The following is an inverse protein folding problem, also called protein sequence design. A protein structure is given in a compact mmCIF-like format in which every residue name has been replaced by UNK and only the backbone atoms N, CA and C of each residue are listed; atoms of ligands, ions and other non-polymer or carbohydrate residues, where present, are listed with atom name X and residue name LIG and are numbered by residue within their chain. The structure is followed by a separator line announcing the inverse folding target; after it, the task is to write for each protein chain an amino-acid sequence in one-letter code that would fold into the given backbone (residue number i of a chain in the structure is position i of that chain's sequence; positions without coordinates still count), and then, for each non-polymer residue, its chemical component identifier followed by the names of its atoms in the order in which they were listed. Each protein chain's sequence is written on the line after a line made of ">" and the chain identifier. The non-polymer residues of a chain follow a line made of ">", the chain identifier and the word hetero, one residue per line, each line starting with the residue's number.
data_IF_011200266806
#
_entry.id   IF_011200266806
#
_cell.length_a   1.000
_cell.length_b   1.000
_cell.length_c   1.000
_cell.angle_alpha   90.00
_cell.angle_beta   90.00
_cell.angle_gamma   90.00
#
_symmetry.space_group_name_H-M   'P 1'
#
loop_
_entity.id
_entity.type
_entity.pdbx_description
1 polymer ?
#
# COMPACT_ATOMS: atom_id res chain seq x y z
N UNK A 1 29.10 -21.05 -20.09
CA UNK A 1 29.06 -21.48 -18.30
C UNK A 1 27.79 -20.48 -18.47
N UNK A 2 27.10 -21.19 -17.82
CA UNK A 2 25.68 -20.72 -17.16
C UNK A 2 25.53 -20.59 -15.61
N UNK A 3 24.92 -19.55 -14.97
CA UNK A 3 25.12 -18.68 -13.89
C UNK A 3 24.25 -20.07 -13.11
N UNK A 4 24.66 -20.27 -11.66
CA UNK A 4 24.05 -21.28 -10.50
C UNK A 4 23.49 -19.92 -10.06
N UNK A 5 21.96 -20.55 -9.44
CA UNK A 5 21.30 -19.77 -8.59
C UNK A 5 21.47 -18.63 -7.51
N UNK A 6 22.25 -19.05 -7.09
CA UNK A 6 23.76 -18.80 -5.54
C UNK A 6 24.36 -17.20 -6.13
N UNK A 7 24.85 -17.76 -7.59
CA UNK A 7 25.51 -16.93 -8.53
C UNK A 7 24.93 -15.41 -8.72
N UNK A 8 23.25 -15.74 -9.31
CA UNK A 8 22.22 -15.04 -9.79
C UNK A 8 21.67 -14.23 -8.48
N UNK A 9 21.60 -14.40 -7.22
CA UNK A 9 21.61 -14.06 -6.26
C UNK A 9 22.26 -13.42 -5.41
N UNK A 10 23.72 -13.65 -5.59
CA UNK A 10 24.99 -12.58 -5.18
C UNK A 10 24.77 -11.41 -6.15
N UNK A 11 24.71 -11.84 -7.22
CA UNK A 11 24.32 -10.44 -8.35
C UNK A 11 23.19 -9.76 -8.18
N UNK A 12 22.10 -10.46 -7.99
CA UNK A 12 21.32 -9.53 -7.76
C UNK A 12 20.99 -8.48 -6.50
N UNK A 13 21.56 -9.04 -5.37
CA UNK A 13 21.86 -8.07 -3.99
C UNK A 13 23.25 -6.79 -4.83
N UNK A 14 24.02 -7.29 -5.36
CA UNK A 14 25.24 -6.56 -5.66
C UNK A 14 24.58 -5.53 -6.73
N UNK A 15 23.28 -5.79 -7.74
CA UNK A 15 22.56 -4.90 -8.48
C UNK A 15 21.97 -3.78 -7.41
N UNK A 16 21.31 -3.91 -6.76
CA UNK A 16 20.46 -3.49 -5.16
C UNK A 16 21.16 -2.50 -4.53
N UNK A 17 22.63 -3.36 -4.20
CA UNK A 17 23.04 -2.65 -3.23
C UNK A 17 23.98 -0.94 -4.28
N UNK A 18 24.48 -0.88 -5.32
CA UNK A 18 24.74 -0.15 -6.15
C UNK A 18 23.98 1.17 -6.55
N UNK A 19 22.53 0.49 -6.64
CA UNK A 19 21.02 1.12 -6.97
C UNK A 19 20.75 2.00 -6.06
N UNK A 20 20.85 1.56 -4.74
CA UNK A 20 21.03 2.85 -3.31
C UNK A 20 21.89 3.13 -3.53
N UNK A 21 23.19 3.09 -3.57
CA UNK A 21 23.88 3.98 -3.72
C UNK A 21 24.22 5.59 -4.63
N UNK A 22 23.71 4.91 -5.95
CA UNK A 22 23.60 5.89 -7.08
C UNK A 22 22.34 6.74 -6.71
N UNK A 23 21.57 6.69 -6.34
CA UNK A 23 20.21 6.89 -5.67
C UNK A 23 20.63 7.90 -4.93
N UNK A 24 21.08 7.95 -4.17
CA UNK A 24 21.51 8.82 -2.59
C UNK A 24 22.84 9.71 -3.52
N UNK A 25 23.45 9.39 -3.73
CA UNK A 25 24.48 10.37 -5.00
C UNK A 25 23.97 11.43 -5.69
N UNK A 26 22.80 10.47 -6.52
CA UNK A 26 22.50 11.60 -7.34
C UNK A 26 21.28 12.02 -6.78
N UNK A 27 20.56 11.77 -5.65
CA UNK A 27 19.79 13.03 -4.87
C UNK A 27 19.98 14.10 -4.22
N UNK A 28 21.94 13.87 -4.35
CA UNK A 28 22.60 15.04 -3.89
C UNK A 28 23.10 16.33 -4.85
N UNK A 29 22.65 15.90 -6.34
CA UNK A 29 22.58 17.12 -7.23
C UNK A 29 21.82 18.04 -7.43
N UNK A 30 22.33 18.83 -7.88
CA UNK A 30 21.52 20.12 -8.27
C UNK A 30 20.16 19.81 -9.23
N UNK A 31 19.06 20.26 -8.44
CA UNK A 31 17.49 19.50 -9.25
C UNK A 31 17.66 19.66 -10.89
N UNK A 32 18.54 20.58 -11.48
CA UNK A 32 18.40 20.69 -12.85
C UNK A 32 19.47 20.05 -12.93
N UNK A 33 20.39 18.99 -12.29
CA UNK A 33 20.96 18.10 -13.20
C UNK A 33 20.68 16.51 -12.80
N UNK A 34 19.04 16.38 -12.32
CA UNK A 34 18.53 15.33 -12.03
C UNK A 34 17.83 14.82 -12.97
N UNK A 35 18.08 15.33 -14.71
CA UNK A 35 17.68 14.88 -15.89
C UNK A 35 18.75 14.51 -16.34
N UNK A 36 17.95 13.85 -17.47
CA UNK A 36 18.96 13.01 -18.25
C UNK A 36 20.02 14.61 -18.82
N UNK A 37 19.82 15.15 -19.49
CA UNK A 37 20.17 16.59 -20.12
C UNK A 37 21.20 16.80 -19.50
N UNK A 38 20.44 17.18 -17.98
CA UNK A 38 21.03 19.07 -17.21
C UNK A 38 22.01 17.92 -16.22
N UNK A 39 22.23 16.75 -15.70
CA UNK A 39 22.99 15.63 -15.27
C UNK A 39 24.57 15.65 -16.66
N UNK A 40 24.30 15.22 -17.57
CA UNK A 40 25.34 15.55 -19.14
C UNK A 40 25.81 16.76 -18.99
N UNK A 41 25.15 18.07 -18.83
CA UNK A 41 25.63 19.25 -19.05
C UNK A 41 26.21 19.67 -18.17
N UNK A 42 25.77 19.08 -16.64
CA UNK A 42 26.63 19.60 -15.24
C UNK A 42 27.84 18.46 -15.21
N UNK A 43 27.66 17.68 -15.37
CA UNK A 43 28.88 16.66 -15.61
C UNK A 43 30.00 16.68 -16.46
N UNK A 44 29.71 17.18 -17.78
CA UNK A 44 30.58 17.16 -18.94
C UNK A 44 30.44 15.72 -19.35
N UNK A 45 29.14 14.97 -19.12
CA UNK A 45 29.04 13.28 -19.31
C UNK A 45 28.47 12.85 -20.41
N UNK A 46 28.45 11.57 -20.74
CA UNK A 46 28.09 10.67 -21.91
C UNK A 46 26.61 11.20 -21.59
N UNK A 47 25.93 11.52 -22.90
CA UNK A 47 24.19 11.27 -22.45
C UNK A 47 23.73 10.27 -22.65
N UNK A 48 23.87 9.44 -23.30
CA UNK A 48 23.80 7.56 -23.52
C UNK A 48 24.00 7.18 -22.30
N UNK A 49 24.62 7.68 -21.14
CA UNK A 49 25.48 6.96 -19.90
C UNK A 49 24.64 7.44 -19.11
N UNK A 50 24.65 8.95 -19.14
CA UNK A 50 23.38 9.72 -17.82
C UNK A 50 21.69 8.64 -17.95
N UNK A 51 21.49 8.48 -19.26
CA UNK A 51 20.58 7.93 -19.61
C UNK A 51 20.39 6.43 -18.79
N UNK A 52 21.33 5.71 -19.23
CA UNK A 52 21.34 4.76 -18.62
C UNK A 52 21.44 4.37 -17.13
N UNK A 53 22.56 5.38 -16.23
CA UNK A 53 22.39 5.30 -15.20
C UNK A 53 21.03 5.90 -14.46
N UNK A 54 20.17 6.62 -15.13
CA UNK A 54 18.91 7.10 -14.35
C UNK A 54 17.77 5.88 -14.42
N UNK A 55 18.04 5.16 -15.92
CA UNK A 55 17.40 4.24 -16.24
C UNK A 55 17.35 3.10 -14.90
N UNK A 56 18.42 2.38 -14.89
CA UNK A 56 18.87 1.57 -13.57
C UNK A 56 18.65 2.23 -12.16
N UNK A 57 18.46 3.19 -11.78
CA UNK A 57 18.23 3.89 -10.72
C UNK A 57 16.49 4.17 -10.29
N UNK A 58 15.97 3.95 -11.45
CA UNK A 58 14.54 4.79 -11.72
C UNK A 58 13.48 4.17 -12.08
N UNK A 59 13.78 3.13 -12.95
CA UNK A 59 12.96 1.66 -13.73
C UNK A 59 13.25 0.31 -13.65
N UNK A 60 14.43 0.47 -12.82
CA UNK A 60 14.98 -1.24 -13.06
C UNK A 60 13.69 -1.52 -11.03
N UNK A 61 13.71 -2.96 -11.91
CA UNK A 61 12.39 -3.74 -10.42
C UNK A 61 13.08 -4.40 -9.40
N UNK A 62 14.29 -4.39 -10.25
CA UNK A 62 15.41 -5.53 -9.15
C UNK A 62 16.34 -5.81 -9.21
N UNK A 63 17.52 -5.90 -8.65
CA UNK A 63 19.29 -5.86 -9.02
C UNK A 63 19.77 -6.64 -10.06
N UNK A 64 18.84 -7.71 -10.52
CA UNK A 64 19.53 -8.15 -12.09
C UNK A 64 19.43 -7.02 -13.35
N UNK A 65 18.36 -6.51 -13.30
CA UNK A 65 18.15 -5.54 -14.23
C UNK A 65 18.77 -3.91 -13.93
N UNK A 66 19.31 -3.83 -12.87
CA UNK A 66 20.11 -2.43 -12.18
C UNK A 66 21.73 -2.92 -13.32
N UNK A 67 22.26 -3.69 -12.82
CA UNK A 67 23.42 -4.76 -13.68
C UNK A 67 22.71 -4.44 -15.20
N UNK A 68 21.86 -4.91 -15.71
CA UNK A 68 21.81 -4.86 -17.14
C UNK A 68 21.49 -3.51 -17.68
N UNK A 69 21.16 -2.83 -16.70
CA UNK A 69 20.63 -1.51 -17.65
C UNK A 69 21.80 -0.23 -17.13
N UNK A 70 22.97 -0.20 -16.16
CA UNK A 70 24.13 0.14 -15.91
C UNK A 70 24.87 0.63 -17.62
N UNK A 71 25.68 1.78 -17.67
CA UNK A 71 27.20 2.09 -18.08
C UNK A 71 28.34 0.91 -17.97
N UNK A 72 28.74 0.70 -19.06
CA UNK A 72 29.84 -0.53 -18.60
C UNK A 72 30.87 -0.07 -17.28
N UNK A 73 31.82 -0.91 -16.95
CA UNK A 73 32.79 -0.21 -15.60
C UNK A 73 33.84 1.21 -16.23
N UNK A 74 34.51 1.09 -17.32
CA UNK A 74 34.75 2.08 -17.74
C UNK A 74 33.90 3.62 -17.90
N UNK A 75 32.29 3.59 -18.22
CA UNK A 75 31.80 4.91 -17.68
C UNK A 75 31.27 4.87 -16.64
N UNK A 76 31.06 4.13 -15.52
CA UNK A 76 30.88 4.19 -14.11
C UNK A 76 32.08 4.72 -13.50
N UNK A 77 33.42 4.69 -14.13
CA UNK A 77 34.72 5.27 -13.24
C UNK A 77 34.39 6.09 -13.95
N UNK A 78 34.49 7.28 -14.80
CA UNK A 78 34.34 8.00 -15.64
C UNK A 78 33.43 8.72 -14.84
N UNK A 79 31.87 8.22 -14.90
CA UNK A 79 31.48 8.92 -13.99
C UNK A 79 31.31 9.49 -12.35
N UNK A 80 32.28 8.77 -12.08
CA UNK A 80 32.42 8.91 -10.31
C UNK A 80 33.62 9.58 -10.47
N UNK A 81 34.36 9.71 -11.72
CA UNK A 81 35.76 11.05 -11.45
C UNK A 81 34.73 12.97 -11.52
N UNK A 82 34.10 12.52 -12.39
CA UNK A 82 33.57 13.53 -13.15
C UNK A 82 32.75 14.01 -11.42
N UNK A 83 31.94 13.49 -10.95
CA UNK A 83 31.19 13.68 -9.74
C UNK A 83 32.42 14.21 -8.47
N UNK A 84 33.10 13.46 -8.95
CA UNK A 84 34.33 14.03 -7.77
C UNK A 84 35.05 15.04 -7.37
N UNK A 85 35.13 15.35 -8.93
CA UNK A 85 35.45 17.08 -9.21
C UNK A 85 33.79 17.75 -8.61
N UNK A 86 33.08 17.82 -8.64
CA UNK A 86 31.79 18.54 -7.98
C UNK A 86 32.31 18.94 -6.62
N UNK A 87 32.92 18.54 -5.52
CA UNK A 87 32.59 18.77 -4.53
C UNK A 87 31.24 18.30 -3.53
N UNK A 88 31.00 16.92 -3.96
CA UNK A 88 29.47 16.56 -3.11
C UNK A 88 30.39 16.12 -2.32
N UNK A 89 29.66 15.05 -1.34
CA UNK A 89 30.16 14.63 -0.24
C UNK A 89 31.17 12.95 -0.47
N UNK A 90 32.40 13.26 0.12
CA UNK A 90 33.50 12.44 0.02
C UNK A 90 33.02 10.92 0.54
N UNK A 91 32.08 10.67 1.43
CA UNK A 91 31.51 9.65 1.81
C UNK A 91 30.93 9.07 0.63
N UNK A 92 29.84 9.69 0.42
CA UNK A 92 29.23 8.99 -0.61
C UNK A 92 29.97 8.29 -1.39
N UNK A 93 30.95 9.34 -2.07
CA UNK A 93 31.81 9.47 -3.77
C UNK A 93 32.35 7.92 -3.13
N UNK A 94 32.86 7.74 -1.96
CA UNK A 94 33.53 6.32 -1.53
C UNK A 94 33.11 4.90 -1.89
N UNK A 95 31.53 5.58 -1.28
CA UNK A 95 30.58 4.45 -1.74
C UNK A 95 30.31 3.80 -2.81
N UNK A 96 30.19 4.64 -3.39
CA UNK A 96 29.75 4.32 -5.58
C UNK A 96 31.17 3.92 -5.36
N UNK A 97 32.53 4.34 -5.32
CA UNK A 97 33.90 3.54 -5.84
C UNK A 97 33.43 2.01 -5.55
N UNK A 98 33.08 2.05 -4.09
CA UNK A 98 33.43 0.19 -3.92
C UNK A 98 32.90 -0.26 -4.26
N UNK A 99 30.71 0.11 -4.79
CA UNK A 99 30.12 -0.50 -5.31
C UNK A 99 30.61 -0.79 -6.60
N UNK A 100 30.95 -0.06 -7.53
CA UNK A 100 31.66 0.12 -8.88
C UNK A 100 32.62 -1.41 -8.91
N UNK A 101 33.58 -1.23 -7.74
CA UNK A 101 34.56 -1.91 -7.37
C UNK A 101 33.86 -3.42 -7.34
N UNK A 102 33.29 -3.59 -6.87
CA UNK A 102 32.63 -4.76 -5.93
C UNK A 102 31.88 -5.40 -7.86
N UNK A 103 31.45 -4.44 -8.14
CA UNK A 103 30.61 -4.76 -9.51
C UNK A 103 31.74 -5.21 -10.46
N UNK A 104 32.75 -4.86 -10.78
CA UNK A 104 33.47 -5.16 -11.68
C UNK A 104 34.55 -6.63 -11.14
N UNK A 105 34.58 -6.85 -9.70
CA UNK A 105 34.74 -7.94 -9.08
C UNK A 105 34.07 -8.96 -10.18
N UNK A 106 32.89 -8.85 -9.51
CA UNK A 106 31.83 -10.12 -9.82
C UNK A 106 31.56 -10.33 -11.74
N UNK A 107 31.64 -9.11 -12.78
CA UNK A 107 32.41 -9.29 -14.03
C UNK A 107 33.19 -9.84 -14.19
N UNK A 108 34.51 -9.97 -13.45
CA UNK A 108 35.46 -10.59 -13.56
C UNK A 108 35.01 -12.18 -13.34
N UNK A 109 34.58 -12.21 -12.00
CA UNK A 109 34.75 -14.06 -11.68
C UNK A 109 33.39 -14.44 -12.39
N UNK A 110 32.42 -13.99 -13.54
CA UNK A 110 31.29 -14.87 -13.66
C UNK A 110 31.51 -14.54 -15.26
N UNK A 111 31.62 -13.34 -16.04
CA UNK A 111 31.79 -13.46 -17.43
C UNK A 111 33.75 -12.46 -18.04
N UNK A 112 33.53 -12.35 -18.94
CA UNK A 112 34.67 -11.64 -19.78
C UNK A 112 34.37 -10.33 -19.58
N UNK A 113 33.31 -9.91 -20.06
CA UNK A 113 33.14 -8.62 -20.08
C UNK A 113 31.14 -8.43 -19.60
N UNK A 114 31.17 -7.00 -19.02
CA UNK A 114 29.76 -6.14 -18.97
C UNK A 114 28.78 -7.25 -19.90
N UNK A 115 28.89 -6.97 -21.07
CA UNK A 115 28.19 -7.48 -21.75
C UNK A 115 27.79 -8.84 -21.86
N UNK A 116 28.96 -9.92 -21.87
CA UNK A 116 28.42 -11.28 -21.58
C UNK A 116 27.96 -11.56 -20.21
N UNK A 117 28.12 -10.71 -19.64
CA UNK A 117 27.67 -10.42 -17.83
C UNK A 117 25.93 -10.49 -17.80
N UNK A 118 25.73 -9.58 -18.71
CA UNK A 118 24.26 -9.17 -19.15
C UNK A 118 23.56 -10.29 -19.85
N UNK A 119 23.81 -10.69 -20.78
CA UNK A 119 23.77 -12.17 -21.80
C UNK A 119 23.43 -12.82 -20.65
N UNK A 120 24.31 -13.69 -20.05
CA UNK A 120 24.23 -14.70 -18.89
C UNK A 120 23.47 -14.58 -17.80
N UNK A 121 22.68 -13.22 -17.63
CA UNK A 121 22.44 -12.98 -16.44
C UNK A 121 20.13 -13.06 -17.65
N UNK A 122 20.17 -12.39 -19.02
CA UNK A 122 19.32 -12.72 -19.76
C UNK A 122 18.81 -14.05 -20.12
N UNK A 123 19.58 -14.65 -20.36
CA UNK A 123 19.41 -15.89 -20.62
C UNK A 123 19.09 -16.52 -19.31
N UNK A 124 19.80 -16.81 -18.12
CA UNK A 124 19.11 -17.00 -17.01
C UNK A 124 17.67 -16.61 -16.70
N UNK A 125 16.94 -15.62 -17.50
CA UNK A 125 15.43 -15.25 -17.55
C UNK A 125 14.80 -15.87 -18.18
N UNK A 126 15.32 -16.36 -19.71
CA UNK A 126 15.03 -17.47 -20.14
C UNK A 126 15.21 -18.73 -20.25
N UNK A 127 16.04 -19.28 -19.22
CA UNK A 127 16.47 -20.44 -19.28
C UNK A 127 15.54 -21.51 -17.92
N UNK A 128 14.84 -20.41 -17.26
CA UNK A 128 13.85 -21.11 -16.30
C UNK A 128 13.27 -21.98 -16.96
N UNK A 129 12.70 -23.47 -16.09
CA UNK A 129 11.78 -23.96 -16.42
C UNK A 129 10.34 -23.10 -16.49
N UNK A 130 9.30 -23.67 -17.67
CA UNK A 130 7.69 -22.86 -17.38
C UNK A 130 7.40 -22.63 -15.64
N UNK A 131 7.87 -23.35 -14.63
CA UNK A 131 7.36 -23.43 -13.72
C UNK A 131 7.53 -22.74 -12.84
N UNK A 132 9.13 -22.02 -12.64
CA UNK A 132 9.55 -20.84 -12.09
C UNK A 132 10.19 -19.94 -12.55
N UNK A 133 8.67 -19.15 -13.32
CA UNK A 133 8.62 -17.64 -13.60
C UNK A 133 8.65 -17.51 -12.01
N UNK A 134 9.53 -16.56 -11.84
CA UNK A 134 9.17 -15.56 -10.22
C UNK A 134 8.10 -14.62 -11.30
N UNK A 135 7.00 -14.98 -10.96
CA UNK A 135 5.88 -13.72 -10.90
C UNK A 135 6.59 -12.79 -10.68
N UNK A 136 6.06 -11.32 -11.20
CA UNK A 136 6.10 -10.10 -10.77
C UNK A 136 4.89 -10.14 -9.58
N UNK A 137 5.23 -9.96 -8.63
CA UNK A 137 3.92 -9.46 -7.22
C UNK A 137 3.10 -9.39 -7.54
N UNK A 138 2.87 -8.23 -8.67
CA UNK A 138 1.41 -8.14 -9.79
C UNK A 138 0.73 -9.59 -10.00
N UNK A 139 1.31 -10.22 -10.53
CA UNK A 139 1.08 -11.22 -11.40
C UNK A 139 0.17 -12.77 -10.32
N UNK A 140 1.39 -12.35 -9.28
CA UNK A 140 1.21 -13.31 -8.14
C UNK A 140 0.09 -12.88 -6.97
N UNK A 141 -0.23 -11.47 -7.38
CA UNK A 141 -1.84 -10.72 -6.66
C UNK A 141 -3.03 -11.10 -7.68
N UNK A 142 -2.75 -11.15 -8.86
CA UNK A 142 -3.82 -11.66 -9.89
C UNK A 142 -4.02 -12.77 -9.85
N UNK A 143 -3.30 -14.12 -9.69
CA UNK A 143 -2.96 -15.23 -9.94
C UNK A 143 -3.85 -15.55 -8.66
N UNK A 144 -3.79 -14.97 -7.07
CA UNK A 144 -4.50 -15.43 -5.98
C UNK A 144 -5.70 -14.83 -6.14
N UNK A 145 -6.17 -13.13 -6.72
CA UNK A 145 -7.29 -13.36 -6.78
C UNK A 145 -8.48 -14.01 -7.85
N UNK A 146 -8.06 -14.43 -9.28
CA UNK A 146 -8.32 -15.37 -9.82
C UNK A 146 -8.91 -16.27 -9.07
N UNK A 147 -8.03 -16.91 -8.58
CA UNK A 147 -8.28 -18.84 -7.64
C UNK A 147 -9.27 -18.74 -6.80
N UNK A 148 -9.03 -17.28 -5.99
CA UNK A 148 -9.89 -17.17 -4.70
C UNK A 148 -11.29 -16.75 -5.14
N UNK A 149 -11.67 -16.11 -6.30
CA UNK A 149 -12.70 -15.80 -6.84
C UNK A 149 -13.21 -17.39 -7.93
N UNK A 150 -13.03 -17.91 -8.27
CA UNK A 150 -12.79 -19.01 -8.83
C UNK A 150 -13.54 -19.85 -7.22
N UNK A 151 -12.67 -20.23 -6.22
CA UNK A 151 -13.26 -20.62 -4.96
C UNK A 151 -14.52 -20.35 -4.09
N UNK A 152 -14.07 -18.81 -4.49
CA UNK A 152 -15.76 -18.30 -3.24
C UNK A 152 -17.15 -18.22 -4.20
N UNK A 153 -16.86 -18.13 -5.49
CA UNK A 153 -17.59 -18.12 -6.19
C UNK A 153 -18.22 -16.79 -6.01
N UNK A 154 -17.75 -15.33 -5.89
CA UNK A 154 -17.52 -14.47 -5.67
C UNK A 154 -16.72 -13.32 -5.71
N UNK A 155 -16.84 -12.12 -6.09
CA UNK A 155 -15.74 -10.80 -6.33
C UNK A 155 -16.35 -9.47 -6.00
N UNK A 156 -15.21 -8.69 -5.46
CA UNK A 156 -15.74 -7.48 -5.14
C UNK A 156 -14.73 -6.27 -6.54
N UNK A 157 -15.27 -5.61 -7.35
CA UNK A 157 -14.78 -4.43 -7.98
C UNK A 157 -13.62 -3.83 -7.33
N UNK A 158 -14.40 -2.59 -6.26
CA UNK A 158 -13.67 -2.07 -5.73
C UNK A 158 -14.06 -1.79 -4.08
N UNK A 159 -12.92 -2.01 -3.22
CA UNK A 159 -12.96 -1.98 -1.72
C UNK A 159 -12.26 -0.53 -1.47
N UNK A 160 -13.51 0.40 -1.28
CA UNK A 160 -12.77 1.33 -0.43
C UNK A 160 -12.96 1.32 0.80
N UNK A 161 -12.20 1.95 1.80
CA UNK A 161 -12.27 2.26 2.87
C UNK A 161 -11.62 3.79 3.05
N UNK A 162 -12.31 4.36 3.83
CA UNK A 162 -12.41 6.00 4.41
C UNK A 162 -12.68 5.93 5.83
N UNK A 163 -11.30 6.77 6.89
CA UNK A 163 -11.60 6.72 8.44
C UNK A 163 -10.75 8.03 8.37
N UNK A 164 -11.61 8.47 9.79
CA UNK A 164 -11.49 9.46 10.54
C UNK A 164 -10.97 9.22 11.67
N UNK A 165 -9.91 9.99 12.12
CA UNK A 165 -9.54 9.45 13.27
C UNK A 165 -9.08 11.19 13.96
N UNK A 166 -9.56 11.18 15.27
CA UNK A 166 -9.75 12.35 15.99
C UNK A 166 -9.44 12.07 17.58
N UNK A 167 -8.78 12.96 18.41
CA UNK A 167 -8.62 12.45 19.79
C UNK A 167 -10.33 12.36 20.85
N UNK A 168 -10.25 11.34 21.27
CA UNK A 168 -11.81 11.26 21.79
C UNK A 168 -11.69 12.16 23.12
N UNK A 169 -12.79 13.18 22.97
CA UNK A 169 -13.21 14.35 24.15
C UNK A 169 -13.38 14.07 25.34
N UNK A 170 -13.85 12.52 25.04
CA UNK A 170 -14.33 11.48 26.46
C UNK A 170 -13.28 11.13 27.29
N UNK A 171 -12.70 10.58 26.24
CA UNK A 171 -11.70 9.81 27.35
C UNK A 171 -9.84 9.78 25.87
N UNK A 172 -8.86 10.51 26.80
CA UNK A 172 -7.57 10.78 26.62
C UNK A 172 -7.05 9.96 25.79
N UNK A 173 -7.30 8.44 26.64
CA UNK A 173 -6.38 7.39 26.42
C UNK A 173 -6.71 6.74 24.80
N UNK A 174 -7.71 7.16 24.22
CA UNK A 174 -8.70 6.65 23.00
C UNK A 174 -8.64 7.62 22.46
N UNK A 175 -8.20 7.55 21.09
CA UNK A 175 -8.85 7.90 19.48
C UNK A 175 -10.17 7.58 19.29
N UNK A 176 -10.76 8.52 18.79
CA UNK A 176 -12.20 8.08 17.99
C UNK A 176 -11.91 7.88 16.26
N UNK A 177 -12.86 6.97 15.93
CA UNK A 177 -12.64 6.27 14.78
C UNK A 177 -13.86 6.41 14.60
N UNK A 178 -14.33 7.36 12.92
CA UNK A 178 -15.42 7.33 12.08
C UNK A 178 -15.19 6.54 10.57
N UNK A 179 -15.80 5.46 10.68
CA UNK A 179 -15.10 5.34 9.06
C UNK A 179 -16.50 4.66 8.59
N UNK A 180 -15.89 5.12 6.50
CA UNK A 180 -17.05 4.44 5.56
C UNK A 180 -15.95 3.61 4.64
N UNK A 181 -16.68 1.83 4.58
CA UNK A 181 -16.08 0.91 3.72
C UNK A 181 -17.26 0.82 2.67
N UNK A 182 -17.15 0.88 1.50
CA UNK A 182 -17.77 0.68 0.55
C UNK A 182 -16.89 -0.48 -0.62
N UNK A 183 -18.22 -1.48 -0.98
CA UNK A 183 -17.37 -2.32 -1.91
C UNK A 183 -19.07 -2.16 -2.54
N UNK A 184 -17.98 -1.90 -4.31
CA UNK A 184 -18.28 -1.51 -5.15
C UNK A 184 -18.52 -3.17 -6.59
N UNK A 185 -19.62 -2.58 -6.98
CA UNK A 185 -19.66 -4.24 -7.99
C UNK A 185 -19.30 -5.49 -7.96
N UNK A 186 -20.10 -5.93 -6.41
CA UNK A 186 -20.07 -7.22 -5.87
C UNK A 186 -20.71 -7.86 -6.67
N UNK A 187 -19.94 -9.04 -7.13
CA UNK A 187 -20.60 -9.94 -7.89
C UNK A 187 -20.10 -11.51 -7.31
N UNK A 188 -21.85 -12.28 -7.26
CA UNK A 188 -21.55 -13.08 -6.31
C UNK A 188 -22.59 -14.63 -6.99
N UNK A 189 -22.44 -16.03 -7.10
CA UNK A 189 -23.86 -16.60 -7.50
C UNK A 189 -24.51 -17.44 -6.40
N UNK A 190 -25.56 -18.20 -6.82
CA UNK A 190 -26.54 -18.37 -5.45
C UNK A 190 -25.83 -19.13 -4.80
N UNK A 191 -24.66 -20.38 -5.11
CA UNK A 191 -23.75 -21.62 -4.92
C UNK A 191 -22.97 -20.17 -3.41
N UNK A 192 -22.72 -19.34 -3.83
CA UNK A 192 -21.59 -18.50 -3.13
C UNK A 192 -21.60 -18.53 -2.08
N UNK A 193 -20.57 -18.44 -0.89
CA UNK A 193 -21.05 -18.48 0.68
C UNK A 193 -21.70 -16.81 1.05
N UNK A 194 -22.83 -16.78 2.29
CA UNK A 194 -23.56 -15.53 1.90
C UNK A 194 -22.69 -14.25 2.07
N UNK A 195 -22.94 -12.60 1.37
CA UNK A 195 -22.33 -11.95 1.65
C UNK A 195 -21.98 -11.22 3.14
N UNK A 196 -21.17 -11.09 4.24
CA UNK A 196 -20.86 -11.20 5.27
C UNK A 196 -20.18 -9.40 5.68
N UNK A 197 -20.36 -9.06 5.66
CA UNK A 197 -20.09 -7.26 6.59
C UNK A 197 -19.79 -7.70 7.98
N UNK A 198 -18.30 -7.56 8.28
CA UNK A 198 -17.43 -7.78 9.95
C UNK A 198 -17.32 -6.20 10.03
N UNK A 199 -17.48 -6.02 11.68
CA UNK A 199 -16.93 -4.98 12.31
C UNK A 199 -16.48 -5.57 13.03
N UNK A 200 -15.18 -5.06 14.09
CA UNK A 200 -13.89 -5.50 14.70
C UNK A 200 -14.40 -5.73 16.23
N UNK A 201 -15.41 -4.90 16.36
CA UNK A 201 -15.60 -5.14 18.32
C UNK A 201 -16.73 -6.24 18.78
N UNK A 202 -16.47 -7.30 19.48
CA UNK A 202 -17.23 -7.52 20.47
C UNK A 202 -18.45 -6.89 21.03
N UNK A 203 -19.47 -7.02 21.10
CA UNK A 203 -20.39 -6.29 21.90
C UNK A 203 -20.35 -6.20 23.02
N UNK A 204 -20.22 -4.77 23.32
CA UNK A 204 -20.16 -4.30 24.95
C UNK A 204 -21.14 -4.32 25.45
N UNK A 205 -21.09 -5.25 26.72
CA UNK A 205 -22.48 -5.55 28.05
C UNK A 205 -23.12 -4.35 27.45
N UNK A 206 -24.16 -4.56 26.94
CA UNK A 206 -25.58 -3.38 26.56
C UNK A 206 -26.12 -2.43 25.42
N UNK A 207 -25.20 -3.37 24.65
CA UNK A 207 -25.44 -3.29 23.36
C UNK A 207 -26.57 -3.85 22.74
N UNK A 208 -27.65 -3.16 22.16
CA UNK A 208 -28.69 -3.78 21.87
C UNK A 208 -28.81 -3.85 19.94
N UNK A 209 -28.80 -4.92 19.40
CA UNK A 209 -28.92 -4.73 18.15
C UNK A 209 -29.65 -3.81 17.81
N UNK A 210 -29.57 -3.29 16.83
CA UNK A 210 -31.04 -2.09 15.99
C UNK A 210 -31.72 -3.20 15.15
N UNK A 211 -32.54 -2.86 15.63
CA UNK A 211 -34.15 -3.42 14.62
C UNK A 211 -34.02 -2.96 14.09
N UNK A 212 -33.44 -1.78 13.39
CA UNK A 212 -33.24 -1.65 11.61
C UNK A 212 -31.77 -0.97 11.89
N UNK A 213 -31.30 -1.16 10.83
CA UNK A 213 -29.67 -0.97 10.11
C UNK A 213 -30.39 0.41 9.47
N UNK A 214 -31.23 0.50 8.79
CA UNK A 214 -31.65 1.02 7.65
C UNK A 214 -31.98 2.73 8.17
N UNK A 215 -31.89 3.66 9.61
CA UNK A 215 -31.97 4.63 9.55
C UNK A 215 -30.58 5.34 10.34
N UNK A 216 -29.61 5.41 9.84
CA UNK A 216 -28.32 6.54 10.47
C UNK A 216 -28.97 7.84 11.64
N UNK A 217 -30.29 8.27 11.39
CA UNK A 217 -30.54 9.13 11.45
C UNK A 217 -30.20 9.61 13.30
N UNK A 218 -29.37 9.29 13.87
CA UNK A 218 -28.63 10.00 15.17
C UNK A 218 -27.86 8.78 15.29
N UNK A 219 -26.50 9.82 15.59
CA UNK A 219 -25.52 8.97 16.53
C UNK A 219 -26.06 9.97 17.81
N UNK A 220 -26.69 9.49 18.70
CA UNK A 220 -27.01 9.66 20.10
C UNK A 220 -25.79 9.23 20.92
N UNK A 221 -25.27 10.00 21.58
CA UNK A 221 -24.37 9.28 23.03
C UNK A 221 -23.12 7.96 22.33
N UNK A 222 -22.40 8.55 21.26
CA UNK A 222 -21.14 7.48 21.15
C UNK A 222 -21.77 5.67 20.73
N UNK A 223 -23.06 5.49 20.37
CA UNK A 223 -23.01 3.67 20.91
C UNK A 223 -23.47 3.71 19.54
N UNK A 224 -23.08 4.24 18.09
CA UNK A 224 -23.66 3.93 17.31
C UNK A 224 -22.00 2.96 17.17
N UNK A 225 -22.19 1.90 15.91
CA UNK A 225 -21.29 0.98 15.87
C UNK A 225 -21.23 0.41 14.37
N UNK A 226 -22.49 0.32 13.51
CA UNK A 226 -22.11 -0.03 12.47
C UNK A 226 -23.44 0.66 11.69
N UNK A 227 -24.17 0.98 10.50
CA UNK A 227 -25.15 1.02 9.71
C UNK A 227 -24.72 0.87 8.20
N UNK A 228 -25.59 0.67 7.53
CA UNK A 228 -25.72 0.80 5.67
C UNK A 228 -25.87 2.73 5.47
N UNK A 229 -25.17 2.75 4.27
CA UNK A 229 -25.26 4.15 3.90
C UNK A 229 -26.09 3.51 2.49
N UNK A 230 -27.89 4.35 2.90
CA UNK A 230 -28.47 4.12 1.09
C UNK A 230 -27.95 4.57 0.16
N UNK A 231 -27.56 6.24 0.53
CA UNK A 231 -26.98 6.82 -0.54
C UNK A 231 -25.61 6.03 -1.26
N UNK A 232 -25.19 5.39 -0.93
CA UNK A 232 -23.54 4.90 -1.64
C UNK A 232 -24.00 3.20 -1.95
N UNK A 233 -25.14 2.97 -1.63
CA UNK A 233 -25.43 1.26 -1.68
C UNK A 233 -26.93 1.16 -2.74
N UNK A 234 -26.95 -0.05 -2.93
CA UNK A 234 -27.99 -0.51 -3.92
C UNK A 234 -29.27 -0.81 -3.19
N UNK A 235 -30.70 0.09 -3.82
CA UNK A 235 -31.69 0.33 -3.57
C UNK A 235 -32.41 -0.99 -2.60
N UNK A 236 -32.89 -0.57 -1.54
CA UNK A 236 -33.36 -2.15 -1.02
C UNK A 236 -32.16 -3.25 -0.25
N UNK A 237 -30.72 -2.64 -0.09
CA UNK A 237 -29.96 -3.82 0.19
C UNK A 237 -30.24 -3.74 1.80
N UNK A 238 -30.90 -2.93 2.61
CA UNK A 238 -31.09 -2.75 3.97
C UNK A 238 -31.86 -3.81 4.28
N UNK A 239 -33.21 -3.79 3.69
CA UNK A 239 -33.85 -5.00 3.86
C UNK A 239 -33.58 -6.16 3.40
N UNK A 240 -32.92 -6.35 2.58
CA UNK A 240 -32.11 -7.90 2.24
C UNK A 240 -31.30 -8.54 3.15
N UNK A 241 -30.90 -7.75 4.51
CA UNK A 241 -30.08 -8.78 5.32
C UNK A 241 -31.20 -9.42 6.14
N UNK A 242 -29.92 -10.94 6.32
CA UNK A 242 -30.94 -12.01 6.70
C UNK A 242 -30.73 -12.15 8.18
N UNK A 243 -29.77 -12.02 8.74
CA UNK A 243 -29.09 -12.12 9.56
C UNK A 243 -27.94 -11.19 10.26
N UNK A 244 -28.50 -10.70 11.85
CA UNK A 244 -27.17 -10.17 12.82
C UNK A 244 -26.82 -10.84 13.37
N UNK A 245 -25.48 -10.68 13.92
CA UNK A 245 -25.04 -11.63 14.86
C UNK A 245 -24.21 -10.29 15.62
N UNK A 246 -24.65 -9.78 16.69
CA UNK A 246 -23.58 -9.45 17.89
C UNK A 246 -22.89 -10.31 18.56
N UNK A 247 -22.64 -10.88 18.77
CA UNK A 247 -21.61 -11.94 19.14
C UNK A 247 -20.39 -11.90 17.94
N UNK A 248 -20.43 -12.24 16.95
CA UNK A 248 -19.54 -12.17 16.02
C UNK A 248 -19.52 -11.12 15.31
N UNK A 249 -19.99 -10.28 15.88
CA UNK A 249 -19.89 -8.68 14.59
C UNK A 249 -19.87 -8.78 13.79
N UNK A 250 -21.03 -9.47 13.11
CA UNK A 250 -21.42 -9.22 11.64
C UNK A 250 -22.69 -9.06 10.82
N UNK A 251 -22.92 -8.40 9.58
CA UNK A 251 -24.26 -8.79 9.30
C UNK A 251 -23.99 -9.69 8.42
N UNK A 252 -25.51 -10.68 7.99
CA UNK A 252 -24.98 -11.22 6.59
C UNK A 252 -26.44 -11.01 5.77
N UNK A 253 -25.92 -10.96 4.91
CA UNK A 253 -27.22 -11.02 3.28
C UNK A 253 -27.19 -12.05 2.99
N UNK A 254 -27.84 -12.83 2.94
CA UNK A 254 -28.52 -14.73 2.34
C UNK A 254 -28.91 -14.49 1.15
N UNK A 255 -29.76 -12.97 0.95
CA UNK A 255 -30.73 -13.41 -0.27
C UNK A 255 -30.51 -11.92 -1.18
N UNK A 256 -29.30 -11.43 -1.43
CA UNK A 256 -28.95 -10.53 -2.09
C UNK A 256 -28.47 -10.82 -3.13
N UNK A 257 -28.88 -10.35 -4.35
CA UNK A 257 -28.93 -10.99 -5.77
C UNK A 257 -28.33 -11.63 -6.55
N UNK A 258 -29.18 -12.83 -7.16
CA UNK A 258 -28.64 -13.74 -8.47
C UNK A 258 -28.24 -12.64 -9.24
N UNK A 259 -27.02 -12.79 -9.51
CA UNK A 259 -26.47 -12.77 -11.05
C UNK A 259 -26.37 -11.23 -11.50
N UNK A 260 -26.54 -10.04 -10.69
CA UNK A 260 -25.57 -8.72 -11.23
C UNK A 260 -25.13 -8.14 -10.06
N UNK A 261 -24.31 -7.20 -10.50
CA UNK A 261 -23.08 -6.59 -9.43
C UNK A 261 -24.47 -5.41 -8.81
N UNK A 262 -24.11 -5.74 -7.74
CA UNK A 262 -24.31 -4.46 -6.28
C UNK A 262 -23.31 -3.91 -5.66
N UNK A 263 -23.52 -2.62 -5.33
CA UNK A 263 -22.41 -1.93 -3.83
C UNK A 263 -23.61 -2.03 -2.73
N UNK A 264 -22.59 -1.81 -1.96
CA UNK A 264 -22.35 -2.02 -0.59
C UNK A 264 -21.81 -1.26 0.24
N UNK A 265 -22.22 -0.02 1.03
CA UNK A 265 -21.35 0.87 2.12
C UNK A 265 -22.24 1.28 2.99
N UNK A 266 -20.97 0.77 4.27
CA UNK A 266 -21.37 0.86 5.60
C UNK A 266 -20.80 1.86 6.04
N UNK A 267 -21.21 2.26 7.24
CA UNK A 267 -20.44 3.32 8.35
C UNK A 267 -20.09 2.31 9.70
N UNK A 268 -18.91 3.14 9.98
CA UNK A 268 -18.49 2.30 11.73
C UNK A 268 -18.53 3.36 12.43
N UNK A 269 -18.20 3.26 13.72
CA UNK A 269 -17.89 4.46 15.23
C UNK A 269 -17.38 3.74 15.94
N UNK A 270 -16.17 4.14 16.31
CA UNK A 270 -15.32 3.36 16.64
C UNK A 270 -14.79 4.49 18.59
N UNK A 271 -15.28 4.74 19.27
CA UNK A 271 -15.21 6.13 20.41
C UNK A 271 -13.93 5.14 20.61
N UNK A 272 -14.11 3.86 21.27
CA UNK A 272 -12.64 3.49 22.54
C UNK A 272 -11.78 2.41 21.83
N UNK A 273 -11.42 2.27 20.99
CA UNK A 273 -10.63 1.10 20.36
C UNK A 273 -9.52 1.44 20.13
N UNK A 274 -9.02 2.51 19.78
CA UNK A 274 -7.93 2.80 18.94
C UNK A 274 -6.95 3.47 20.32
N UNK A 275 -6.06 2.89 20.78
CA UNK A 275 -5.51 3.18 22.04
C UNK A 275 -4.64 4.58 21.51
N UNK A 276 -4.63 5.89 22.06
CA UNK A 276 -4.10 7.21 22.03
C UNK A 276 -2.57 7.10 22.05
N UNK A 277 -1.68 7.05 21.20
CA UNK A 277 -0.05 6.64 20.81
C UNK A 277 0.40 8.06 21.92
N UNK A 278 -0.24 9.41 21.58
CA UNK A 278 0.21 10.57 22.44
C UNK A 278 0.29 10.79 23.72
N UNK A 279 -0.67 9.34 24.40
CA UNK A 279 -0.60 9.16 26.09
C UNK A 279 0.22 7.97 26.22
N UNK A 280 0.11 7.20 25.66
CA UNK A 280 1.30 5.94 25.85
C UNK A 280 2.26 5.40 24.35
N UNK A 281 3.19 6.53 24.43
CA UNK A 281 3.89 5.91 23.70
C UNK A 281 4.88 4.30 23.21
N UNK A 282 4.68 3.71 24.03
CA UNK A 282 4.83 2.54 23.74
C UNK A 282 3.71 1.56 22.92
N UNK A 283 2.60 2.19 22.21
CA UNK A 283 1.83 1.73 22.12
C UNK A 283 1.77 2.68 20.54
N UNK A 284 1.30 1.65 19.39
CA UNK A 284 0.54 2.26 18.27
C UNK A 284 -0.66 1.96 17.69
N UNK A 285 -1.09 3.09 17.30
CA UNK A 285 -2.90 2.81 17.12
C UNK A 285 -3.14 2.38 15.59
N UNK A 286 -3.72 1.48 14.94
CA UNK A 286 -3.37 0.99 13.81
C UNK A 286 -5.08 0.90 13.54
N UNK A 287 -5.69 1.57 11.76
CA UNK A 287 -6.68 0.91 11.70
C UNK A 287 -6.46 0.44 10.50
N UNK A 288 -7.36 -0.86 10.06
CA UNK A 288 -7.21 -1.74 9.07
C UNK A 288 -8.31 -1.97 7.97
N UNK A 289 -8.22 -2.69 7.26
CA UNK A 289 -9.50 -2.99 6.56
C UNK A 289 -9.21 -4.96 6.25
N UNK A 290 -9.68 -5.23 5.92
CA UNK A 290 -9.62 -6.95 6.12
C UNK A 290 -10.07 -7.54 4.70
N UNK A 291 -9.22 -7.72 3.83
CA UNK A 291 -10.10 -7.89 2.78
C UNK A 291 -10.25 -9.75 2.82
N UNK A 292 -11.64 -9.48 2.66
CA UNK A 292 -12.33 -11.45 3.06
C UNK A 292 -12.93 -11.90 1.75
N UNK A 293 -13.56 -10.71 0.69
CA UNK A 293 -13.74 -11.37 -0.87
C UNK A 293 -12.70 -11.30 -1.84
N UNK A 294 -12.73 -12.00 -2.68
CA UNK A 294 -11.36 -11.58 -3.85
C UNK A 294 -11.80 -10.26 -4.28
N UNK A 295 -10.94 -9.62 -4.16
CA UNK A 295 -11.37 -7.74 -4.70
C UNK A 295 -10.01 -7.37 -5.04
N UNK A 296 -10.65 -6.63 -6.56
CA UNK A 296 -9.88 -6.54 -7.95
C UNK A 296 -8.59 -5.33 -6.95
N UNK A 297 -9.32 -4.26 -6.69
CA UNK A 297 -8.94 -2.80 -6.18
C UNK A 297 -8.90 -2.58 -4.83
N UNK A 298 -8.34 -2.28 -4.21
CA UNK A 298 -8.38 -1.60 -2.62
C UNK A 298 -7.76 0.13 -2.79
N UNK A 299 -9.12 0.76 -2.12
CA UNK A 299 -8.32 2.17 -1.81
C UNK A 299 -8.52 2.80 -0.36
N UNK A 300 -7.60 2.71 0.42
CA UNK A 300 -8.11 3.21 1.88
C UNK A 300 -6.92 5.11 1.70
N UNK A 301 -8.49 5.52 2.22
CA UNK A 301 -7.97 7.16 2.83
C UNK A 301 -8.20 6.80 4.36
N UNK A 302 -7.12 7.68 5.06
CA UNK A 302 -7.24 7.93 6.25
C UNK A 302 -6.98 9.75 6.61
N UNK A 303 -7.76 9.83 7.27
CA UNK A 303 -8.01 11.63 7.37
C UNK A 303 -7.25 11.62 9.37
N UNK A 304 -6.95 12.54 9.29
CA UNK A 304 -6.12 12.34 10.97
C UNK A 304 -5.47 13.76 11.29
N UNK A 305 -6.52 14.10 12.15
CA UNK A 305 -6.71 15.42 12.96
C UNK A 305 -5.26 15.95 12.71
N UNK A 306 -5.32 17.38 12.29
CA UNK A 306 -3.57 17.81 12.03
C UNK A 306 -3.41 18.21 13.55
N UNK A 307 -3.69 18.37 14.58
CA UNK A 307 -3.07 18.24 15.84
C UNK A 307 -2.47 16.75 16.27
N UNK A 308 -3.15 15.59 15.77
CA UNK A 308 -2.13 14.32 15.72
C UNK A 308 -1.20 14.01 14.81
N UNK A 309 -1.55 14.38 13.55
CA UNK A 309 -0.45 14.34 12.66
C UNK A 309 1.11 14.89 13.19
N UNK A 310 0.77 16.37 13.34
CA UNK A 310 2.03 16.84 13.83
C UNK A 310 2.97 16.22 15.35
N UNK A 311 2.00 15.32 15.70
CA UNK A 311 2.78 14.28 16.76
C UNK A 311 3.51 13.01 16.81
N UNK A 312 2.67 12.61 15.33
CA UNK A 312 2.89 11.12 14.91
C UNK A 312 3.61 11.21 13.81
N UNK A 313 3.87 9.72 13.93
CA UNK A 313 4.43 9.16 12.58
C UNK A 313 3.44 8.03 12.03
N UNK A 314 3.21 8.04 10.64
CA UNK A 314 1.85 7.45 10.22
C UNK A 314 2.90 6.44 8.85
N UNK A 315 2.81 5.35 9.51
CA UNK A 315 3.04 3.92 8.56
C UNK A 315 2.27 3.35 8.07
N UNK A 316 2.51 2.83 6.55
CA UNK A 316 1.69 1.49 6.26
C UNK A 316 2.23 0.09 6.00
N UNK A 317 1.33 -0.77 6.25
CA UNK A 317 1.65 -2.19 6.38
C UNK A 317 0.53 -3.09 5.59
N UNK A 318 1.05 -4.48 4.80
CA UNK A 318 0.12 -5.59 4.75
C UNK A 318 0.52 -6.69 5.32
N UNK A 319 -0.28 -7.22 6.18
CA UNK A 319 -0.05 -8.47 6.70
C UNK A 319 -1.13 -9.20 6.57
N UNK A 320 -0.42 -10.74 6.64
CA UNK A 320 -1.36 -12.03 6.52
C UNK A 320 -2.74 -12.22 6.86
N UNK A 321 -3.89 -12.65 6.54
CA UNK A 321 -5.58 -12.06 7.63
C UNK A 321 -5.31 -12.87 8.94
N UNK A 322 -4.52 -14.05 9.06
CA UNK A 322 -4.68 -14.47 10.32
C UNK A 322 -4.49 -13.64 11.39
N UNK A 323 -3.47 -12.63 11.39
CA UNK A 323 -2.40 -11.94 12.17
C UNK A 323 -3.63 -11.22 13.13
N UNK A 324 -4.02 -11.40 14.34
CA UNK A 324 -5.13 -10.49 15.24
C UNK A 324 -4.27 -9.62 15.70
N UNK A 325 -5.44 -7.98 14.92
CA UNK A 325 -4.75 -7.22 15.51
C UNK A 325 -6.19 -7.44 17.14
N UNK A 326 -5.51 -7.57 18.07
CA UNK A 326 -6.60 -7.89 19.34
C UNK A 326 -6.72 -5.83 19.68
N UNK A 327 -8.08 -5.53 20.09
CA UNK A 327 -8.62 -4.58 20.44
C UNK A 327 -7.93 -3.29 19.88
N UNK A 328 -6.84 -3.26 18.81
CA UNK A 328 -6.62 -1.84 17.72
C UNK A 328 -5.12 -1.79 18.71
N UNK A 329 -4.50 -2.33 19.27
CA UNK A 329 -3.73 -2.42 20.43
C UNK A 329 -2.34 -2.83 19.68
N UNK A 330 -1.94 -2.67 19.09
CA UNK A 330 -0.44 -3.11 18.43
C UNK A 330 1.06 -2.80 19.18
N UNK A 331 1.31 -3.41 19.99
CA UNK A 331 2.96 -2.73 20.39
C UNK A 331 3.73 -2.21 19.28
N UNK A 332 4.37 -1.08 19.51
CA UNK A 332 5.53 -0.71 18.95
C UNK A 332 6.51 -1.76 17.98
N UNK A 333 6.79 -3.05 18.87
CA UNK A 333 7.48 -3.83 18.71
C UNK A 333 6.75 -4.71 17.84
N UNK A 334 5.80 -4.97 18.19
CA UNK A 334 5.18 -6.20 17.12
C UNK A 334 4.27 -5.39 15.79
N UNK A 335 4.31 -4.31 15.75
CA UNK A 335 4.29 -3.54 14.04
C UNK A 335 5.09 -4.17 12.67
N UNK A 336 6.30 -4.73 13.28
CA UNK A 336 7.30 -4.97 11.83
C UNK A 336 6.89 -7.16 12.12
N UNK A 337 6.78 -7.36 12.72
CA UNK A 337 6.31 -8.85 13.07
C UNK A 337 5.07 -9.14 11.58
N UNK A 338 5.73 -10.41 10.91
CA UNK A 338 4.63 -11.19 9.77
C UNK A 338 3.81 -9.82 8.80
N UNK A 339 4.77 -8.87 8.69
CA UNK A 339 4.72 -7.98 7.49
C UNK A 339 4.90 -8.16 6.54
N UNK A 340 4.28 -8.25 5.29
CA UNK A 340 4.68 -9.13 4.00
C UNK A 340 5.76 -7.84 3.63
N UNK A 341 6.55 -8.20 2.79
CA UNK A 341 7.84 -7.79 2.69
C UNK A 341 7.54 -6.53 1.31
N UNK A 342 5.71 -6.82 0.30
CA UNK A 342 5.40 -6.27 -0.17
C UNK A 342 4.18 -5.34 0.16
N UNK A 343 4.63 -3.79 0.12
CA UNK A 343 3.34 -3.67 0.66
C UNK A 343 3.08 -2.33 -0.27
N UNK A 344 1.67 -1.50 -0.22
CA UNK A 344 1.55 -0.07 -1.00
C UNK A 344 2.27 1.15 -0.68
N UNK A 345 2.80 1.94 -1.60
CA UNK A 345 2.95 3.27 -1.24
C UNK A 345 1.97 4.09 -0.38
N UNK A 346 2.81 4.88 0.90
CA UNK A 346 2.02 5.54 1.22
C UNK A 346 1.82 7.50 0.97
N UNK A 347 0.78 7.66 0.37
CA UNK A 347 0.42 9.14 -0.09
C UNK A 347 -0.16 10.27 0.77
N UNK A 348 0.29 11.31 0.49
CA UNK A 348 -0.33 12.41 1.15
C UNK A 348 -0.92 13.47 0.35
N UNK A 349 -2.29 13.09 0.52
CA UNK A 349 -3.41 13.80 -0.54
C UNK A 349 -3.61 15.37 -0.01
N UNK A 350 -3.63 15.87 -0.75
CA UNK A 350 -4.43 17.48 -0.45
C UNK A 350 -5.39 17.81 -0.79
N UNK A 351 -6.50 18.07 -0.55
CA UNK A 351 -7.98 18.43 -0.46
C UNK A 351 -8.00 18.42 -2.11
N UNK A 352 -7.53 19.61 -2.60
CA UNK A 352 -7.89 20.05 -3.97
C UNK A 352 -7.60 19.19 -5.00
N UNK A 353 -7.00 17.88 -4.58
CA UNK A 353 -5.88 17.12 -5.93
C UNK A 353 -6.90 16.95 -6.58
N UNK A 354 -7.17 16.18 -7.87
CA UNK A 354 -8.03 15.57 -8.49
C UNK A 354 -8.31 13.79 -7.75
N UNK A 355 -7.41 13.47 -7.61
CA UNK A 355 -7.32 12.30 -6.98
C UNK A 355 -8.50 12.37 -5.26
N UNK A 356 -7.98 12.87 -4.48
CA UNK A 356 -9.38 13.55 -3.85
C UNK A 356 -10.58 13.21 -3.83
N UNK A 357 -10.72 13.89 -4.96
CA UNK A 357 -12.18 13.62 -5.30
C UNK A 357 -12.95 12.26 -6.11
N UNK A 358 -12.35 11.54 -7.07
CA UNK A 358 -12.17 10.94 -8.13
C UNK A 358 -10.79 9.82 -8.08
N UNK A 359 -11.03 8.60 -8.04
CA UNK A 359 -10.16 7.80 -8.39
C UNK A 359 -10.59 6.12 -9.44
N UNK A 360 -10.48 6.61 -10.85
CA UNK A 360 -10.41 5.63 -11.45
C UNK A 360 -12.24 5.45 -11.51
N UNK A 361 -13.03 6.76 -11.53
CA UNK A 361 -14.24 6.40 -11.50
C UNK A 361 -15.16 6.50 -10.36
N UNK A 362 -14.36 6.33 -9.12
CA UNK A 362 -14.69 6.28 -8.06
C UNK A 362 -15.31 7.49 -7.18
N UNK A 363 -16.26 7.71 -6.83
CA UNK A 363 -16.25 9.40 -6.17
C UNK A 363 -15.96 9.71 -4.62
N UNK A 364 -14.63 9.32 -4.21
CA UNK A 364 -13.93 9.34 -2.99
C UNK A 364 -14.18 10.37 -2.53
N UNK A 365 -14.35 11.46 -3.56
CA UNK A 365 -14.33 12.92 -2.84
C UNK A 365 -15.89 12.90 -1.51
N UNK A 366 -17.06 12.64 -2.66
CA UNK A 366 -18.37 12.45 -2.37
C UNK A 366 -18.69 11.42 -0.84
N UNK A 367 -17.93 10.29 -0.99
CA UNK A 367 -17.98 9.42 -0.01
C UNK A 367 -17.17 10.18 1.00
N UNK A 368 -16.36 10.44 1.23
CA UNK A 368 -15.35 11.46 2.17
C UNK A 368 -16.08 13.02 2.85
N UNK A 369 -16.60 13.29 2.06
CA UNK A 369 -17.49 14.09 2.39
C UNK A 369 -18.61 14.02 3.16
N UNK A 370 -19.31 12.93 2.95
CA UNK A 370 -20.22 12.50 3.49
C UNK A 370 -20.20 11.95 4.97
N UNK A 371 -18.83 11.60 5.47
CA UNK A 371 -18.16 10.84 5.79
C UNK A 371 -17.98 12.06 7.08
N UNK A 372 -17.44 13.03 6.74
CA UNK A 372 -17.27 13.96 7.67
C UNK A 372 -18.28 14.89 7.75
N UNK A 373 -19.41 15.33 7.06
CA UNK A 373 -20.45 15.77 7.27
C UNK A 373 -21.22 14.94 8.72
N UNK A 374 -21.32 13.94 8.55
CA UNK A 374 -22.12 12.45 9.32
C UNK A 374 -21.25 12.84 10.61
N UNK A 375 -19.63 12.92 10.76
CA UNK A 375 -19.29 13.28 11.67
C UNK A 375 -19.08 14.73 12.86
N UNK A 376 -19.58 15.83 11.37
CA UNK A 376 -19.95 17.02 12.14
C UNK A 376 -18.33 17.47 11.87
N UNK A 377 -17.37 17.17 11.12
CA UNK A 377 -16.17 17.41 11.25
C UNK A 377 -16.18 18.47 10.12
N UNK A 378 -14.97 19.53 10.30
CA UNK A 378 -14.11 20.27 9.36
C UNK A 378 -13.02 19.52 8.56
N UNK A 379 -13.40 19.06 7.14
CA UNK A 379 -12.30 18.18 6.36
C UNK A 379 -10.72 19.18 6.40
N UNK A 380 -11.01 20.42 6.59
CA UNK A 380 -9.57 20.91 6.38
C UNK A 380 -8.33 21.28 7.19
N UNK A 381 -9.39 20.35 8.61
CA UNK A 381 -8.58 20.16 10.01
C UNK A 381 -7.77 19.12 9.95
N UNK A 382 -7.83 17.99 8.84
CA UNK A 382 -7.28 17.02 8.70
C UNK A 382 -6.11 16.72 7.77
N UNK A 383 -4.95 16.05 7.85
CA UNK A 383 -4.17 15.57 6.65
C UNK A 383 -4.69 14.41 5.86
N UNK A 384 -4.48 13.87 4.81
CA UNK A 384 -5.46 12.63 4.02
C UNK A 384 -4.16 11.96 3.79
N UNK A 385 -3.88 10.71 4.18
CA UNK A 385 -2.92 9.44 3.33
C UNK A 385 -4.06 8.28 2.96
N UNK A 386 -3.27 8.73 1.66
CA UNK A 386 -4.04 7.05 0.72
C UNK A 386 -2.93 5.81 0.61
N UNK A 387 -3.38 5.08 0.37
CA UNK A 387 -2.87 3.39 -0.35
C UNK A 387 -3.96 3.30 -1.70
N UNK A 388 -2.82 2.54 -2.53
CA UNK A 388 -4.06 1.59 -3.70
C UNK A 388 -3.38 0.68 -3.90
N UNK A 389 -3.88 -0.72 -4.07
CA UNK A 389 -3.70 -1.63 -4.23
C UNK A 389 -4.79 -2.48 -5.38
N UNK A 390 -3.44 -2.68 -6.46
CA UNK A 390 -4.30 -3.71 -7.67
C UNK A 390 -4.10 -4.84 -7.25
N UNK A 391 -4.89 -6.03 -7.23
CA UNK A 391 -4.79 -7.46 -7.30
C UNK A 391 -5.01 -8.20 -8.98
#
# INVERSE_FOLDING_TARGET
>A
MSLKKEDIVALSRTGENIKNVLRHLIAKFPQAAQSISGMSAWLDYNRSNCQRLLNAVQKSENGRQVLCLLPGISGLEEFIAKVTAQSLDAQLILEAEKAVQVFNQQIRQYARSHAELKRLLTEADGAAPESDQELSAENKRKQHFLSSKLLLDSSVDTLFACHVLTENSQDQAFLQEVALVSKRGIVRSKEAPPFVQFYSHPNPEGFTAPEQITSLSRIENNQFRLGIIEEFSDPGLADAYSSYSASNSAIVFNDVNDGGPFDASFLFSNPDELANPLVDPSQCSSTSISIKNPTEKLVMMVFLDKKLDMRSSVNVGCYLGNQKVEEGKLRADELWTERLAEFPELNVLHASSPRAKNIDGLAVGEMSDYLFNFARLNKDDFVCYMMEVNY
#
